data_IF_257876911493
#
_entry.id   IF_257876911493
#
_cell.length_a   1.000
_cell.length_b   1.000
_cell.length_c   1.000
_cell.angle_alpha   90.00
_cell.angle_beta   90.00
_cell.angle_gamma   90.00
#
_symmetry.space_group_name_H-M   'P 1'
#
loop_
_entity.id
_entity.type
_entity.pdbx_description
1 polymer ?
#
# COMPACT_ATOMS: atom_id res chain seq x y z
N UNK A 1 -13.80 5.78 1.27
CA UNK A 1 -13.20 6.78 1.17
C UNK A 1 -11.55 6.41 0.20
N UNK A 2 -12.37 5.90 -0.94
CA UNK A 2 -11.02 5.66 -1.67
C UNK A 2 -10.55 7.21 -2.58
N UNK A 3 -9.21 6.97 -3.18
CA UNK A 3 -8.99 7.97 -4.38
C UNK A 3 -9.69 7.64 -4.78
N UNK A 4 -9.59 8.71 -6.11
CA UNK A 4 -10.81 9.22 -6.90
C UNK A 4 -9.56 9.59 -8.38
N UNK A 5 -9.97 9.30 -9.48
CA UNK A 5 -9.09 9.47 -10.35
C UNK A 5 -9.43 11.13 -10.84
N UNK A 6 -10.36 11.99 -10.61
CA UNK A 6 -9.90 13.32 -10.14
C UNK A 6 -9.12 13.85 -9.19
N UNK A 7 -8.21 12.91 -8.93
CA UNK A 7 -6.99 13.17 -7.91
C UNK A 7 -5.77 13.21 -8.62
N UNK A 8 -5.48 12.70 -9.62
CA UNK A 8 -4.23 12.12 -10.20
C UNK A 8 -4.07 13.04 -11.67
N UNK A 9 -5.07 13.87 -12.13
CA UNK A 9 -4.94 14.48 -12.98
C UNK A 9 -5.37 13.58 -14.32
N UNK A 10 -4.77 14.94 -15.59
CA UNK A 10 -4.67 13.88 -17.03
C UNK A 10 -4.19 12.70 -17.13
N UNK A 11 -4.69 11.38 -18.36
CA UNK A 11 -3.43 10.51 -18.58
C UNK A 11 -3.90 9.60 -17.37
N UNK A 12 -4.48 9.12 -16.01
CA UNK A 12 -4.80 8.10 -15.17
C UNK A 12 -6.09 7.67 -15.99
N UNK A 13 -5.50 6.16 -15.55
CA UNK A 13 -6.90 4.94 -16.01
C UNK A 13 -7.18 4.65 -14.87
N UNK A 14 -8.58 3.71 -14.33
CA UNK A 14 -8.99 3.02 -13.38
C UNK A 14 -10.03 3.46 -12.02
N UNK A 15 -10.22 3.17 -10.78
CA UNK A 15 -11.12 3.40 -10.11
C UNK A 15 -11.18 2.45 -9.54
N UNK A 16 -12.38 2.22 -8.67
CA UNK A 16 -12.97 1.01 -7.83
C UNK A 16 -12.41 0.05 -8.44
N UNK A 17 -12.60 -1.30 -7.65
CA UNK A 17 -12.44 -3.16 -8.44
C UNK A 17 -13.12 -3.39 -7.48
N UNK A 18 -13.88 -4.72 -7.91
CA UNK A 18 -14.14 -5.84 -6.85
C UNK A 18 -13.41 -5.90 -5.94
N UNK A 19 -14.01 -6.01 -4.87
CA UNK A 19 -12.79 -6.42 -3.14
C UNK A 19 -12.37 -7.64 -2.87
N UNK A 20 -11.25 -7.57 -2.87
CA UNK A 20 -10.84 -8.86 -2.69
C UNK A 20 -11.03 -9.54 -0.90
N UNK A 21 -11.26 -10.39 -0.91
CA UNK A 21 -11.31 -10.61 0.92
C UNK A 21 -10.07 -10.30 1.17
N UNK A 22 -10.12 -9.99 2.75
CA UNK A 22 -9.01 -9.59 3.67
C UNK A 22 -8.71 -11.06 4.05
N UNK A 23 -7.18 -11.35 3.72
CA UNK A 23 -6.72 -12.55 4.08
C UNK A 23 -5.09 -11.83 4.77
N UNK A 24 -5.34 -12.33 5.88
CA UNK A 24 -3.80 -11.94 7.06
C UNK A 24 -2.93 -12.47 5.78
N UNK A 25 -1.82 -12.09 5.65
CA UNK A 25 -0.24 -12.69 4.72
C UNK A 25 0.55 -13.57 5.70
N UNK A 26 0.25 -14.80 4.71
CA UNK A 26 0.82 -16.01 4.87
C UNK A 26 1.91 -16.09 4.90
N UNK A 27 2.75 -15.79 5.61
CA UNK A 27 4.52 -15.90 5.90
C UNK A 27 5.02 -16.32 6.83
N UNK A 28 6.00 -16.92 6.87
CA UNK A 28 7.07 -17.50 7.99
C UNK A 28 7.22 -16.15 8.94
N UNK A 29 6.94 -16.92 10.45
CA UNK A 29 7.16 -15.56 11.33
C UNK A 29 6.56 -14.38 11.34
N UNK A 30 5.78 -14.23 10.51
CA UNK A 30 4.67 -12.84 10.51
C UNK A 30 3.31 -13.11 10.83
N UNK A 31 2.48 -13.21 11.87
CA UNK A 31 0.71 -13.25 12.40
C UNK A 31 0.78 -12.04 13.07
N UNK A 32 -0.02 -11.03 12.81
CA UNK A 32 -0.46 -9.89 13.52
C UNK A 32 -1.83 -10.09 14.15
N UNK A 33 -2.10 -11.68 14.27
CA UNK A 33 -3.26 -11.64 14.75
C UNK A 33 -4.70 -10.86 14.82
N UNK A 34 -5.10 -10.78 13.81
CA UNK A 34 -6.65 -9.82 12.96
C UNK A 34 -7.67 -10.41 13.87
N UNK A 35 -7.94 -11.83 13.66
CA UNK A 35 -8.80 -12.24 14.69
C UNK A 35 -9.57 -11.75 15.41
N UNK A 36 -9.11 -10.77 15.90
CA UNK A 36 -10.21 -10.32 16.81
C UNK A 36 -10.61 -8.91 16.70
N UNK A 37 -9.97 -8.73 15.88
CA UNK A 37 -10.69 -6.90 14.86
C UNK A 37 -11.87 -7.10 13.95
N UNK A 38 -12.71 -6.19 14.24
CA UNK A 38 -13.90 -6.36 13.50
C UNK A 38 -13.99 -5.48 12.33
N UNK A 39 -14.00 -5.64 11.09
CA UNK A 39 -13.61 -4.71 9.81
C UNK A 39 -15.66 -4.71 9.66
N UNK A 40 -15.70 -3.29 9.54
CA UNK A 40 -17.40 -3.09 9.00
C UNK A 40 -17.46 -2.38 7.59
N UNK A 41 -16.52 -2.04 7.37
CA UNK A 41 -16.35 -1.72 5.53
C UNK A 41 -14.62 -1.70 4.96
N UNK A 42 -14.95 -2.20 3.50
CA UNK A 42 -13.42 -2.67 2.95
C UNK A 42 -13.98 -2.38 1.43
N UNK A 43 -13.43 -1.41 0.78
CA UNK A 43 -13.39 -0.99 -0.75
C UNK A 43 -11.68 -1.52 -1.21
N UNK A 44 -11.67 -1.56 -2.65
CA UNK A 44 -10.40 -1.34 -3.13
C UNK A 44 -10.18 -0.68 -4.27
N UNK A 45 -9.16 0.04 -4.73
CA UNK A 45 -9.12 0.97 -5.67
C UNK A 45 -8.03 0.85 -6.73
N UNK A 46 -7.88 0.94 -8.14
CA UNK A 46 -6.46 0.45 -8.84
C UNK A 46 -6.10 1.42 -9.78
N UNK A 47 -5.54 2.22 -9.94
CA UNK A 47 -5.12 3.43 -11.04
C UNK A 47 -3.99 3.25 -11.32
N UNK A 48 -3.86 3.69 -13.03
CA UNK A 48 -2.53 3.09 -13.20
C UNK A 48 -2.59 5.00 -14.33
N UNK A 49 -0.77 4.80 -14.56
CA UNK A 49 -0.45 5.70 -15.75
C UNK A 49 0.38 5.24 -16.69
N UNK A 50 -0.44 4.65 -17.77
CA UNK A 50 0.69 3.91 -18.81
C UNK A 50 1.78 4.62 -19.46
N UNK A 51 2.08 6.05 -19.35
CA UNK A 51 3.49 6.71 -20.40
C UNK A 51 4.35 6.43 -19.31
N UNK A 52 4.35 6.32 -18.27
CA UNK A 52 5.30 6.28 -17.31
C UNK A 52 5.47 4.62 -16.44
N UNK A 53 4.41 3.60 -16.76
CA UNK A 53 4.31 2.13 -16.22
C UNK A 53 3.67 2.56 -14.82
N UNK A 54 3.47 3.96 -13.97
CA UNK A 54 3.32 3.59 -12.59
C UNK A 54 1.72 3.00 -12.53
N UNK A 55 1.78 2.53 -11.21
CA UNK A 55 0.72 2.46 -10.70
C UNK A 55 0.17 2.49 -9.04
N UNK A 56 -1.12 2.94 -8.81
CA UNK A 56 -1.29 2.90 -7.68
C UNK A 56 -2.44 1.82 -7.52
N UNK A 57 -2.36 1.02 -6.57
CA UNK A 57 -3.21 -0.32 -5.82
C UNK A 57 -3.64 0.31 -4.45
N UNK A 58 -4.93 0.84 -3.91
CA UNK A 58 -5.28 0.88 -2.50
C UNK A 58 -6.46 0.11 -2.02
N UNK A 59 -6.34 -0.43 -1.17
CA UNK A 59 -7.01 -0.72 -0.13
C UNK A 59 -7.59 0.03 1.10
N UNK A 60 -8.77 0.11 1.41
CA UNK A 60 -9.01 0.64 2.75
C UNK A 60 -9.75 0.29 3.59
N UNK A 61 -10.02 0.22 4.92
CA UNK A 61 -10.84 -0.84 5.30
C UNK A 61 -11.20 0.22 6.90
N UNK A 62 -12.43 -0.20 7.31
CA UNK A 62 -13.07 0.09 8.17
C UNK A 62 -13.10 -0.28 9.33
N UNK A 63 -12.24 -0.45 10.57
CA UNK A 63 -12.37 -0.77 11.50
C UNK A 63 -13.84 -0.18 12.26
N UNK A 64 -14.10 -1.00 13.69
CA UNK A 64 -14.96 -0.90 14.79
C UNK A 64 -15.17 0.40 15.08
N UNK A 65 -13.98 0.52 15.91
CA UNK A 65 -13.37 1.59 16.49
C UNK A 65 -11.78 2.28 16.07
N UNK A 66 -10.96 3.76 16.09
CA UNK A 66 -10.09 4.04 16.58
C UNK A 66 -8.88 3.23 17.11
N UNK A 67 -9.54 2.60 18.53
CA UNK A 67 -8.36 1.59 19.23
C UNK A 67 -8.22 0.17 18.57
N UNK A 68 -8.81 0.05 17.79
CA UNK A 68 -8.79 -0.96 16.94
C UNK A 68 -7.91 -0.44 16.30
N UNK A 69 -7.88 0.19 15.22
CA UNK A 69 -6.94 0.96 14.28
C UNK A 69 -4.71 0.63 14.98
N UNK A 70 -5.60 1.59 16.18
CA UNK A 70 -4.33 1.79 16.56
C UNK A 70 -3.70 -0.18 17.09
N UNK A 71 -4.51 -0.73 17.58
CA UNK A 71 -4.18 -2.47 17.62
C UNK A 71 -3.39 -2.97 16.88
N UNK A 72 -4.01 -2.95 15.86
CA UNK A 72 -3.94 -3.57 14.22
C UNK A 72 -2.72 -3.21 13.92
N UNK A 73 -2.01 -1.68 13.66
CA UNK A 73 -0.89 -0.91 13.42
C UNK A 73 -0.07 -1.61 14.32
N UNK A 74 0.48 -1.47 15.78
CA UNK A 74 0.77 -1.99 16.59
C UNK A 74 1.60 -3.69 16.26
N UNK A 75 0.21 -4.63 15.65
CA UNK A 75 0.56 -5.81 15.15
C UNK A 75 1.33 -5.87 14.06
N UNK A 76 0.84 -5.38 13.20
CA UNK A 76 1.07 -5.56 11.55
C UNK A 76 2.50 -4.20 11.50
N UNK A 77 2.75 -3.52 11.95
CA UNK A 77 3.78 -2.42 11.45
C UNK A 77 5.50 -3.37 12.58
N UNK A 78 5.58 -3.80 11.89
CA UNK A 78 6.86 -4.00 12.79
C UNK A 78 8.16 -5.00 11.92
N UNK A 79 8.96 -4.87 12.07
CA UNK A 79 10.38 -5.45 11.23
C UNK A 79 9.59 -7.04 10.32
N UNK A 80 9.03 -7.75 11.03
CA UNK A 80 8.34 -9.06 10.42
C UNK A 80 7.48 -8.74 9.06
N UNK A 81 6.89 -7.45 9.36
CA UNK A 81 6.60 -7.14 8.30
C UNK A 81 7.24 -7.17 6.63
N UNK A 82 8.28 -6.06 6.88
CA UNK A 82 8.93 -6.17 5.78
C UNK A 82 9.86 -7.46 5.31
N UNK A 83 9.94 -8.31 6.24
CA UNK A 83 10.28 -9.63 5.72
C UNK A 83 9.74 -10.82 4.91
N UNK A 84 8.38 -10.16 5.85
CA UNK A 84 7.10 -10.97 4.77
C UNK A 84 6.60 -10.46 3.58
N UNK A 85 6.73 -9.06 3.40
CA UNK A 85 6.19 -8.18 1.64
C UNK A 85 7.46 -8.90 1.16
N UNK A 86 8.80 -8.84 1.59
CA UNK A 86 9.98 -9.49 0.67
C UNK A 86 9.61 -11.08 0.00
N UNK A 87 9.12 -12.30 1.26
CA UNK A 87 8.77 -13.32 0.85
C UNK A 87 7.67 -13.31 -0.01
N UNK A 88 6.83 -12.90 -0.05
CA UNK A 88 5.44 -12.60 -0.67
C UNK A 88 5.65 -12.47 -2.34
N UNK A 89 7.00 -10.91 -2.42
CA UNK A 89 7.28 -10.91 -3.75
C UNK A 89 8.26 -11.87 -4.74
N UNK A 90 9.08 -12.52 -3.62
CA UNK A 90 9.78 -13.48 -4.36
C UNK A 90 8.77 -14.87 -4.85
N UNK A 91 7.55 -14.90 -4.12
CA UNK A 91 6.64 -16.30 -4.63
C UNK A 91 5.48 -15.49 -5.43
N UNK A 92 6.05 -14.69 -6.23
CA UNK A 92 4.95 -14.31 -7.11
C UNK A 92 5.01 -15.04 -8.45
N UNK A 93 3.42 -15.75 -8.62
CA UNK A 93 3.56 -16.75 -9.26
C UNK A 93 3.51 -16.38 -10.97
N UNK A 94 3.39 -15.44 -11.76
CA UNK A 94 2.91 -14.78 -12.76
C UNK A 94 4.00 -13.93 -12.78
N UNK A 95 5.51 -13.60 -12.39
CA UNK A 95 6.29 -12.82 -12.39
C UNK A 95 7.78 -13.82 -11.93
N UNK A 96 8.59 -13.98 -12.98
CA UNK A 96 9.70 -14.16 -12.76
C UNK A 96 10.63 -13.36 -12.03
N UNK A 97 10.64 -13.09 -10.74
CA UNK A 97 10.81 -12.50 -9.70
C UNK A 97 12.37 -12.89 -8.60
N UNK A 98 13.73 -12.28 -9.55
CA UNK A 98 15.06 -12.93 -9.48
C UNK A 98 15.68 -12.43 -7.87
N UNK A 99 15.02 -11.72 -7.51
CA UNK A 99 15.37 -10.78 -6.32
C UNK A 99 14.46 -10.00 -5.88
N UNK A 100 14.35 -9.73 -4.62
CA UNK A 100 13.51 -8.53 -3.94
C UNK A 100 14.11 -8.53 -2.62
N UNK A 101 14.33 -7.12 -2.53
CA UNK A 101 14.51 -6.56 -0.77
C UNK A 101 13.32 -5.49 -0.81
N UNK A 102 12.85 -5.57 0.95
CA UNK A 102 12.36 -4.25 1.45
C UNK A 102 13.09 -4.04 2.53
N UNK A 103 12.79 -2.07 2.57
CA UNK A 103 13.18 -1.72 4.00
C UNK A 103 11.94 -0.51 4.33
N UNK A 104 11.83 -0.31 5.58
CA UNK A 104 11.66 0.68 6.08
C UNK A 104 12.22 2.02 5.85
N UNK A 105 11.52 2.66 5.30
CA UNK A 105 11.71 4.41 4.76
C UNK A 105 11.53 5.14 5.83
N UNK A 106 12.05 6.27 6.37
CA UNK A 106 11.13 7.40 6.64
C UNK A 106 10.74 8.52 5.93
N UNK A 107 9.23 8.37 6.60
CA UNK A 107 8.13 9.17 5.83
C UNK A 107 7.85 10.18 6.43
N UNK A 108 7.27 11.64 6.12
CA UNK A 108 6.58 12.47 6.99
C UNK A 108 5.46 11.78 7.81
N UNK A 109 4.74 12.21 9.06
CA UNK A 109 4.24 11.42 9.79
C UNK A 109 2.89 11.87 8.60
N UNK A 110 1.81 11.33 9.06
CA UNK A 110 0.78 10.69 8.39
C UNK A 110 -0.92 10.02 9.12
N UNK A 111 -1.77 11.16 9.41
CA UNK A 111 -2.72 10.33 10.13
C UNK A 111 -2.07 10.31 11.49
N UNK A 112 -3.02 9.31 12.39
CA UNK A 112 -2.79 8.77 13.76
C UNK A 112 -1.53 8.55 14.09
N UNK A 113 -1.01 7.33 12.74
CA UNK A 113 -0.11 6.63 12.65
C UNK A 113 0.21 6.31 11.29
N UNK A 114 1.34 6.17 10.61
CA UNK A 114 1.89 5.46 9.67
C UNK A 114 3.07 4.76 9.41
N UNK A 115 3.44 3.76 8.37
CA UNK A 115 4.98 3.31 8.26
C UNK A 115 4.87 3.36 6.66
N UNK A 116 6.19 2.92 6.24
CA UNK A 116 6.41 2.96 4.75
C UNK A 116 7.35 2.04 4.40
N UNK A 117 7.34 1.15 3.72
CA UNK A 117 8.25 0.24 2.95
C UNK A 117 8.05 -0.05 1.69
N UNK A 118 9.81 0.03 1.44
CA UNK A 118 10.29 0.37 -0.54
C UNK A 118 10.65 -1.07 -0.56
N UNK A 119 9.99 -1.51 -1.36
CA UNK A 119 10.29 -2.69 -2.08
C UNK A 119 11.59 -2.01 -3.57
N UNK A 120 12.48 -3.35 -3.38
CA UNK A 120 13.24 -3.04 -4.84
C UNK A 120 13.27 -4.25 -5.49
N UNK A 121 12.47 -4.34 -6.67
CA UNK A 121 11.97 -6.09 -6.81
C UNK A 121 12.39 -5.95 -8.39
N UNK A 122 13.33 -7.36 -8.56
CA UNK A 122 14.03 -7.56 -9.89
C UNK A 122 13.51 -8.35 -10.88
N UNK A 123 13.05 -8.24 -11.75
CA UNK A 123 11.75 -8.92 -12.84
C UNK A 123 12.68 -9.44 -13.92
N UNK A 124 12.50 -10.76 -14.23
CA UNK A 124 13.25 -11.11 -16.01
C UNK A 124 11.97 -11.25 -16.81
N UNK A 125 12.28 -10.52 -17.75
CA UNK A 125 11.24 -10.50 -18.92
C UNK A 125 12.10 -10.96 -20.08
N UNK A 126 11.43 -11.92 -20.87
CA UNK A 126 12.46 -12.35 -22.25
C UNK A 126 13.91 -12.42 -22.20
N UNK A 127 14.18 -12.61 -21.19
CA UNK A 127 16.46 -12.87 -20.77
C UNK A 127 17.02 -11.83 -20.04
N UNK A 128 15.88 -10.49 -20.32
CA UNK A 128 15.97 -9.20 -19.87
C UNK A 128 15.95 -9.05 -18.38
N UNK A 129 16.60 -8.49 -17.31
CA UNK A 129 16.21 -8.02 -15.83
C UNK A 129 16.07 -6.12 -15.83
N UNK A 130 14.85 -6.08 -15.42
CA UNK A 130 14.82 -5.17 -14.86
C UNK A 130 14.37 -5.02 -13.22
N UNK A 131 14.46 -3.29 -12.52
CA UNK A 131 14.47 -3.51 -11.26
C UNK A 131 13.25 -2.14 -11.36
N UNK A 132 11.90 -3.01 -10.68
CA UNK A 132 10.87 -1.92 -10.26
C UNK A 132 11.11 -1.53 -8.54
N UNK A 133 10.58 -0.12 -8.33
CA UNK A 133 10.36 0.14 -7.24
C UNK A 133 8.57 -0.09 -6.48
N UNK A 134 8.72 -0.44 -5.55
CA UNK A 134 7.39 -0.34 -4.93
C UNK A 134 7.30 -0.07 -3.95
N UNK A 135 6.48 1.25 -3.35
CA UNK A 135 6.69 2.10 -1.86
C UNK A 135 4.65 0.99 -1.47
N UNK A 136 4.88 0.45 0.06
CA UNK A 136 4.02 0.46 0.38
C UNK A 136 3.74 1.18 1.72
N UNK A 137 2.32 2.27 1.34
CA UNK A 137 2.21 3.15 2.38
C UNK A 137 1.11 2.37 3.06
N UNK A 138 1.40 2.74 4.54
CA UNK A 138 0.13 2.64 5.37
C UNK A 138 -0.12 3.17 6.56
N UNK A 139 -0.95 3.69 6.55
CA UNK A 139 -1.30 4.89 7.56
C UNK A 139 -3.02 4.68 8.03
N UNK A 140 -3.31 5.19 9.34
CA UNK A 140 -4.47 5.21 10.18
C UNK A 140 -4.73 6.41 10.54
N UNK A 141 -6.27 6.71 10.61
CA UNK A 141 -7.18 8.06 10.52
C UNK A 141 -8.18 7.33 11.39
N UNK A 142 -8.21 7.88 12.57
CA UNK A 142 -9.59 7.23 13.39
C UNK A 142 -9.57 6.08 13.63
N UNK A 143 -11.19 5.65 12.72
CA UNK A 143 -11.07 4.17 12.32
C UNK A 143 -11.36 3.84 11.38
N UNK A 144 -10.39 4.30 10.15
CA UNK A 144 -10.08 4.21 9.11
C UNK A 144 -8.68 3.82 8.80
N UNK A 145 -8.15 2.45 8.25
CA UNK A 145 -7.00 2.19 7.93
C UNK A 145 -6.52 2.07 6.36
N UNK A 146 -5.70 2.53 6.02
CA UNK A 146 -5.77 2.92 4.45
C UNK A 146 -3.74 2.38 4.12
N UNK A 147 -4.38 1.39 3.28
CA UNK A 147 -2.95 0.72 2.85
C UNK A 147 -3.08 1.37 0.94
N UNK A 148 -1.85 1.93 0.39
CA UNK A 148 -1.45 2.11 -0.89
C UNK A 148 -0.17 1.13 -1.64
N UNK A 149 -0.61 0.90 -2.53
CA UNK A 149 1.11 0.37 -3.06
C UNK A 149 1.25 1.31 -4.41
N UNK A 150 2.60 2.20 -4.69
CA UNK A 150 2.85 3.06 -5.84
C UNK A 150 3.79 2.21 -6.18
N UNK A 151 3.91 1.50 -7.43
CA UNK A 151 4.75 1.05 -8.27
C UNK A 151 5.28 2.04 -9.04
N UNK A 152 6.70 1.67 -9.40
CA UNK A 152 7.19 3.17 -10.81
C UNK A 152 8.72 2.27 -11.04
N UNK A 153 9.45 2.97 -11.90
CA UNK A 153 10.36 2.51 -12.38
C UNK A 153 11.82 3.14 -11.39
N UNK A 154 12.57 2.72 -11.15
CA UNK A 154 13.39 3.09 -9.97
C UNK A 154 14.16 4.32 -9.99
N UNK A 155 14.36 4.98 -11.15
CA UNK A 155 14.75 6.61 -11.54
C UNK A 155 13.92 7.32 -11.00
N UNK A 156 12.43 7.59 -10.43
CA UNK A 156 11.47 8.26 -10.03
C UNK A 156 11.68 8.27 -8.19
N UNK A 157 12.30 7.42 -7.76
CA UNK A 157 12.22 7.55 -6.16
C UNK A 157 12.24 8.84 -5.57
N UNK A 158 12.61 9.87 -5.82
CA UNK A 158 12.31 11.20 -4.79
C UNK A 158 11.14 11.95 -5.60
N UNK A 159 10.73 11.62 -6.70
CA UNK A 159 9.03 12.43 -7.34
C UNK A 159 8.08 11.47 -5.87
N UNK A 160 8.20 10.00 -6.07
CA UNK A 160 7.49 9.15 -5.68
C UNK A 160 6.94 9.47 -4.16
N UNK A 161 8.17 9.07 -3.41
CA UNK A 161 7.45 10.16 -2.20
C UNK A 161 6.46 11.33 -1.85
N UNK A 162 6.79 12.12 -2.79
CA UNK A 162 6.24 13.02 -2.90
C UNK A 162 4.78 13.35 -3.19
N UNK A 163 4.56 12.49 -4.30
CA UNK A 163 3.24 11.90 -4.99
C UNK A 163 2.78 11.10 -3.75
N UNK A 164 2.85 10.42 -3.01
CA UNK A 164 2.58 9.39 -2.33
C UNK A 164 2.00 10.19 -1.12
N UNK A 165 3.28 11.12 -0.23
CA UNK A 165 2.01 11.81 0.52
C UNK A 165 1.61 12.96 0.33
N UNK A 166 1.54 13.05 -0.99
CA UNK A 166 -0.08 14.07 -1.41
C UNK A 166 -1.13 13.58 -1.68
N UNK A 167 -1.40 12.29 -2.21
CA UNK A 167 -2.06 11.05 -1.73
C UNK A 167 -2.70 10.99 -0.35
N UNK A 168 -2.03 10.38 0.47
CA UNK A 168 -2.18 10.07 1.56
C UNK A 168 -2.90 11.24 2.19
N UNK A 169 -2.04 12.48 1.74
CA UNK A 169 -3.02 14.29 2.29
C UNK A 169 -4.59 14.33 2.03
N UNK A 170 -4.74 13.70 0.89
CA UNK A 170 -6.21 13.53 0.31
C UNK A 170 -6.97 13.08 1.07
N UNK A 171 -6.40 11.63 1.12
CA UNK A 171 -7.32 10.22 1.97
C UNK A 171 -7.73 10.86 3.36
N UNK A 172 -6.46 11.86 3.92
CA UNK A 172 -6.43 12.06 5.43
C UNK A 172 -7.76 13.62 5.59
N UNK A 173 -7.80 14.31 4.47
CA UNK A 173 -9.06 15.29 4.55
C UNK A 173 -10.15 14.95 4.29
N UNK A 174 -10.64 13.82 3.65
CA UNK A 174 -11.49 13.22 2.86
C UNK A 174 -11.89 12.27 4.70
N UNK A 175 -11.20 11.85 5.09
CA UNK A 175 -11.78 10.85 6.57
C UNK A 175 -12.15 11.81 7.35
N UNK A 176 -11.32 13.11 7.66
CA UNK A 176 -12.01 14.41 8.24
C UNK A 176 -13.20 15.26 8.22
N UNK A 177 -13.44 15.01 6.48
CA UNK A 177 -14.70 15.71 6.31
C UNK A 177 -15.71 14.40 6.24
N UNK A 178 -15.64 12.99 6.50
CA UNK A 178 -16.65 12.02 6.92
C UNK A 178 -17.47 12.04 5.10
N UNK A 179 -16.54 12.52 3.76
CA UNK A 179 -17.35 11.90 2.81
C UNK A 179 -16.51 11.12 2.36
N UNK A 180 -17.51 9.91 2.74
CA UNK A 180 -17.82 8.83 1.76
C UNK A 180 -17.93 8.79 0.89
#
# INVERSE_FOLDING_TARGET
>A
MLLRRTDFGAGWKGGRVATTPLTSPNCPGFDPKESDLTVTGHADAIYKFPPLGVEVDQDVQVLSNAASVETDFKRSISPALGQCLAYQLEHLTNVDVTNATVERVHFPSIGDASAVYRAYITVRHNGQAATVLSDYVFFGEGRVEYEFTVSASVNSRDQLQRFEFELAQILIRRAATGAA
#
